data_IF_220309867483
#
_entry.id   IF_220309867483
#
_cell.length_a   1.000
_cell.length_b   1.000
_cell.length_c   1.000
_cell.angle_alpha   90.00
_cell.angle_beta   90.00
_cell.angle_gamma   90.00
#
_symmetry.space_group_name_H-M   'P 1'
#
loop_
_entity.id
_entity.type
_entity.pdbx_description
1 polymer ?
#
# COMPACT_ATOMS: atom_id res chain seq x y z
N UNK A 1 -26.98 -46.25 37.03
CA UNK A 1 -25.87 -46.15 36.37
C UNK A 1 -26.35 -47.14 34.33
N UNK A 2 -25.96 -46.24 33.67
CA UNK A 2 -25.92 -46.50 32.60
C UNK A 2 -24.80 -46.32 31.84
N UNK A 3 -23.76 -47.29 31.73
CA UNK A 3 -22.92 -47.59 30.93
C UNK A 3 -23.47 -47.68 29.10
N UNK A 4 -21.82 -47.45 28.60
CA UNK A 4 -21.66 -47.81 27.33
C UNK A 4 -22.54 -46.94 25.70
N UNK A 5 -21.95 -45.72 26.20
CA UNK A 5 -21.03 -45.48 24.76
C UNK A 5 -21.61 -46.37 23.53
N UNK A 6 -22.45 -46.30 23.02
CA UNK A 6 -23.47 -46.63 21.36
C UNK A 6 -23.05 -45.51 20.66
N UNK A 7 -21.45 -46.11 20.14
CA UNK A 7 -20.75 -45.17 18.53
C UNK A 7 -21.25 -45.49 17.48
N UNK A 8 -22.81 -44.82 17.74
CA UNK A 8 -23.21 -45.18 16.76
C UNK A 8 -22.94 -44.45 15.65
N UNK A 9 -22.44 -45.39 14.50
CA UNK A 9 -22.12 -44.59 13.06
C UNK A 9 -23.37 -43.68 12.57
N UNK A 10 -23.21 -42.62 12.22
CA UNK A 10 -24.48 -42.06 11.90
C UNK A 10 -23.72 -42.23 10.39
N UNK A 11 -24.13 -42.60 9.51
CA UNK A 11 -24.00 -42.76 7.96
C UNK A 11 -24.59 -41.73 7.34
N UNK A 12 -24.61 -40.00 8.11
CA UNK A 12 -25.14 -38.83 7.12
C UNK A 12 -24.54 -38.73 5.93
N UNK A 13 -24.99 -39.03 4.55
CA UNK A 13 -24.75 -38.65 3.45
C UNK A 13 -23.81 -37.29 3.63
N UNK A 14 -22.59 -37.09 2.50
CA UNK A 14 -21.74 -36.19 2.63
C UNK A 14 -22.50 -34.89 2.35
N UNK A 15 -22.07 -34.16 3.37
CA UNK A 15 -22.81 -33.40 3.68
C UNK A 15 -22.04 -31.85 3.61
N UNK A 16 -22.04 -31.29 1.96
CA UNK A 16 -21.28 -30.35 1.86
C UNK A 16 -21.12 -29.07 2.77
N UNK A 17 -21.14 -28.74 3.55
CA UNK A 17 -20.27 -27.91 4.77
C UNK A 17 -19.72 -26.59 4.13
N UNK A 18 -20.83 -25.37 3.75
CA UNK A 18 -19.78 -24.32 3.12
C UNK A 18 -19.50 -22.90 3.96
N UNK A 19 -18.63 -22.79 4.13
CA UNK A 19 -18.30 -21.75 4.85
C UNK A 19 -18.54 -20.48 4.10
N UNK A 20 -19.14 -19.48 4.75
CA UNK A 20 -19.82 -18.16 3.38
C UNK A 20 -19.36 -17.18 4.70
N UNK A 21 -18.67 -15.90 4.66
CA UNK A 21 -18.42 -15.16 5.79
C UNK A 21 -18.41 -13.49 5.07
N UNK A 22 -18.33 -12.84 5.05
CA UNK A 22 -18.60 -11.09 4.40
C UNK A 22 -17.36 -10.44 5.33
N UNK A 23 -16.51 -10.07 4.27
CA UNK A 23 -15.58 -8.99 4.77
C UNK A 23 -15.98 -7.56 4.26
N UNK A 24 -16.34 -6.64 5.31
CA UNK A 24 -16.18 -5.61 5.09
C UNK A 24 -14.74 -4.66 5.34
N UNK A 25 -14.05 -4.89 4.34
CA UNK A 25 -12.85 -3.85 3.97
C UNK A 25 -12.82 -2.18 3.87
N UNK A 26 -12.62 -1.94 4.74
CA UNK A 26 -12.13 -0.41 4.97
C UNK A 26 -10.48 -0.18 4.65
N UNK A 27 -10.43 0.09 3.06
CA UNK A 27 -8.74 0.21 2.64
C UNK A 27 -8.70 1.64 1.62
N UNK A 28 -8.37 2.40 1.99
CA UNK A 28 -8.21 3.53 1.42
C UNK A 28 -7.12 3.92 0.06
N UNK A 29 -6.51 2.55 -0.06
CA UNK A 29 -5.67 2.56 -0.95
C UNK A 29 -6.63 1.69 -2.69
N UNK A 30 -7.72 1.54 -2.33
CA UNK A 30 -8.73 0.58 -3.25
C UNK A 30 -9.27 1.42 -3.67
N UNK A 31 -9.87 2.93 -3.01
CA UNK A 31 -10.89 4.01 -3.51
C UNK A 31 -10.12 4.88 -4.42
N UNK A 32 -8.92 4.41 -5.07
CA UNK A 32 -8.19 5.37 -5.89
C UNK A 32 -7.70 6.80 -5.34
N UNK A 33 -7.66 6.92 -4.23
CA UNK A 33 -6.87 8.13 -3.41
C UNK A 33 -5.52 8.12 -3.77
N UNK A 34 -4.61 7.44 -4.05
CA UNK A 34 -3.71 7.26 -4.56
C UNK A 34 -3.12 7.45 -5.96
N UNK A 35 -3.83 8.25 -7.18
CA UNK A 35 -3.44 8.36 -8.41
C UNK A 35 -2.79 9.82 -7.93
N UNK A 36 -1.39 9.57 -7.77
CA UNK A 36 -0.82 10.13 -7.91
C UNK A 36 -0.55 11.01 -9.26
N UNK A 37 -0.94 12.48 -9.17
CA UNK A 37 -1.25 13.28 -10.93
C UNK A 37 -0.19 13.18 -11.56
N UNK A 38 -0.62 13.18 -12.91
CA UNK A 38 0.18 12.70 -14.20
C UNK A 38 1.44 13.55 -14.19
N UNK A 39 1.11 14.22 -13.16
CA UNK A 39 2.07 15.84 -13.17
C UNK A 39 3.10 15.45 -12.38
N UNK A 40 2.60 14.94 -11.10
CA UNK A 40 3.69 14.55 -9.80
C UNK A 40 4.13 13.36 -9.73
N UNK A 41 4.03 12.46 -11.06
CA UNK A 41 4.30 11.18 -11.23
C UNK A 41 5.92 11.74 -12.47
N UNK A 42 5.49 12.43 -13.39
CA UNK A 42 6.35 13.04 -14.56
C UNK A 42 7.12 13.92 -13.48
N UNK A 43 7.07 14.43 -12.42
CA UNK A 43 8.02 15.75 -11.67
C UNK A 43 9.00 14.52 -11.14
N UNK A 44 8.04 13.70 -10.53
CA UNK A 44 9.36 12.10 -9.71
C UNK A 44 10.24 11.94 -10.78
N UNK A 45 9.65 11.40 -12.13
CA UNK A 45 10.50 10.42 -12.60
C UNK A 45 11.89 11.47 -13.63
N UNK A 46 11.52 12.83 -13.51
CA UNK A 46 12.29 13.60 -14.23
C UNK A 46 13.58 13.87 -12.94
N UNK A 47 13.04 14.41 -11.65
CA UNK A 47 13.88 14.21 -10.86
C UNK A 47 15.08 13.22 -10.29
N UNK A 48 14.16 11.63 -10.92
CA UNK A 48 15.46 10.48 -10.71
C UNK A 48 16.30 10.74 -12.07
N UNK A 49 15.75 10.90 -13.08
CA UNK A 49 16.71 10.96 -13.91
C UNK A 49 17.64 11.83 -13.73
N UNK A 50 17.62 13.12 -13.58
CA UNK A 50 18.43 14.33 -13.09
C UNK A 50 19.55 13.87 -11.75
N UNK A 51 18.99 12.97 -11.08
CA UNK A 51 20.21 12.10 -10.22
C UNK A 51 20.49 11.15 -10.64
N UNK A 52 20.38 10.63 -11.62
CA UNK A 52 20.93 9.57 -12.40
C UNK A 52 21.92 9.94 -13.71
N UNK A 53 21.76 11.39 -13.77
CA UNK A 53 23.15 12.32 -14.45
C UNK A 53 23.68 12.81 -13.62
N UNK A 54 23.96 12.75 -12.70
CA UNK A 54 24.91 12.72 -11.23
C UNK A 54 24.62 14.16 -10.69
N UNK A 55 23.21 15.11 -11.63
CA UNK A 55 23.04 16.28 -10.42
C UNK A 55 23.14 16.44 -9.33
N UNK A 56 23.51 17.34 -8.01
CA UNK A 56 23.66 17.77 -6.86
C UNK A 56 21.77 18.03 -6.90
N UNK A 57 21.52 17.83 -5.84
CA UNK A 57 20.16 18.66 -4.90
C UNK A 57 19.40 20.41 -5.65
N UNK A 58 21.18 20.64 -5.55
CA UNK A 58 20.72 22.36 -5.91
C UNK A 58 20.73 22.69 -7.17
N UNK A 59 21.33 21.81 -8.20
CA UNK A 59 21.33 21.55 -9.55
C UNK A 59 20.54 21.61 -10.16
N UNK A 60 19.57 20.55 -9.97
CA UNK A 60 18.13 20.28 -9.77
C UNK A 60 17.64 21.18 -9.98
N UNK A 61 17.43 21.56 -8.46
CA UNK A 61 16.41 22.82 -8.01
C UNK A 61 16.19 23.79 -9.35
N UNK A 62 17.32 23.95 -9.58
CA UNK A 62 17.75 25.19 -10.65
C UNK A 62 17.36 24.76 -11.96
N UNK A 63 17.58 24.08 -12.31
CA UNK A 63 17.34 23.18 -13.63
C UNK A 63 15.77 23.16 -13.49
N UNK A 64 14.85 22.42 -12.99
CA UNK A 64 13.49 22.46 -12.79
C UNK A 64 12.93 24.14 -12.79
N UNK A 65 13.60 24.87 -11.98
CA UNK A 65 13.10 26.18 -12.13
C UNK A 65 13.27 26.97 -13.44
N UNK A 66 14.65 26.60 -14.26
CA UNK A 66 15.08 27.08 -15.56
C UNK A 66 13.67 26.70 -16.20
N UNK A 67 13.12 25.29 -16.25
CA UNK A 67 12.55 25.13 -17.01
C UNK A 67 11.06 25.16 -17.11
N UNK A 68 10.81 25.82 -15.85
CA UNK A 68 9.21 26.64 -15.65
C UNK A 68 8.29 25.00 -14.67
N UNK A 69 9.28 24.62 -14.03
CA UNK A 69 8.13 23.69 -13.10
C UNK A 69 7.84 24.31 -12.30
N UNK A 70 6.96 23.58 -11.39
CA UNK A 70 6.51 24.27 -10.15
C UNK A 70 6.15 22.91 -9.44
N UNK A 71 6.69 23.46 -7.95
CA UNK A 71 6.46 22.32 -6.42
C UNK A 71 5.28 21.78 -6.88
N UNK A 72 4.37 21.32 -6.13
CA UNK A 72 3.17 20.73 -5.84
C UNK A 72 2.96 21.16 -5.21
N UNK A 73 3.09 22.55 -4.20
CA UNK A 73 2.36 23.29 -3.96
C UNK A 73 2.65 24.74 -4.52
N UNK A 74 2.58 24.88 -5.73
CA UNK A 74 3.32 26.08 -6.27
C UNK A 74 4.15 26.71 -6.30
N UNK A 75 5.55 26.36 -5.58
CA UNK A 75 6.44 26.80 -4.92
C UNK A 75 7.94 26.38 -6.04
N UNK A 76 8.71 27.76 -6.02
CA UNK A 76 10.06 27.14 -6.59
C UNK A 76 10.39 25.84 -5.96
N UNK A 77 10.97 25.35 -6.34
CA UNK A 77 11.92 24.31 -6.25
C UNK A 77 13.22 24.90 -5.66
N UNK A 78 13.36 24.54 -4.23
CA UNK A 78 14.54 24.38 -3.33
C UNK A 78 15.29 23.00 -3.02
N UNK A 79 16.94 22.82 -2.45
CA UNK A 79 17.34 21.67 -2.67
C UNK A 79 16.27 21.03 -1.24
N UNK A 80 15.94 21.68 -0.49
CA UNK A 80 15.14 21.15 0.96
C UNK A 80 13.79 19.98 0.06
N UNK A 81 13.24 20.75 -0.65
CA UNK A 81 11.97 20.65 -1.30
C UNK A 81 12.73 19.07 -2.28
N UNK A 82 13.41 19.26 -3.15
CA UNK A 82 13.99 17.74 -3.43
C UNK A 82 14.36 17.12 -2.79
N UNK A 83 15.21 17.09 -1.71
CA UNK A 83 15.23 15.91 -0.66
C UNK A 83 14.57 15.13 -0.20
N UNK A 84 13.65 16.48 0.73
CA UNK A 84 11.90 16.07 0.85
C UNK A 84 11.38 14.71 -0.03
N UNK A 85 11.02 15.53 -1.56
CA UNK A 85 10.70 14.43 -2.16
C UNK A 85 11.05 13.04 -2.08
N UNK A 86 12.53 12.99 -2.52
CA UNK A 86 13.45 11.79 -2.18
C UNK A 86 13.18 11.38 -1.00
N UNK A 87 13.08 11.55 -0.17
CA UNK A 87 13.34 10.46 1.14
C UNK A 87 11.90 10.45 1.56
N UNK A 88 10.58 10.72 0.87
CA UNK A 88 9.54 10.62 1.14
C UNK A 88 8.81 9.37 0.31
N UNK A 89 9.85 9.47 -0.93
CA UNK A 89 9.58 7.95 -1.97
C UNK A 89 10.91 7.03 -1.50
N UNK A 90 11.80 6.90 -0.86
CA UNK A 90 12.51 5.71 0.33
C UNK A 90 11.54 5.36 1.13
N UNK A 91 11.06 5.90 1.97
CA UNK A 91 10.11 5.70 2.60
C UNK A 91 9.13 4.47 2.01
N UNK A 92 8.38 5.46 1.33
CA UNK A 92 7.42 4.41 0.79
C UNK A 92 7.60 3.39 0.58
N UNK A 93 9.12 3.19 -0.96
CA UNK A 93 9.42 2.18 -1.08
C UNK A 93 9.98 1.05 0.13
N UNK A 94 10.70 1.55 1.17
CA UNK A 94 10.98 0.69 2.40
C UNK A 94 9.09 0.11 2.93
N UNK A 95 7.95 1.12 2.86
CA UNK A 95 6.61 0.47 3.32
C UNK A 95 5.84 -0.15 2.68
N UNK A 96 6.59 -0.24 1.30
CA UNK A 96 6.12 -1.78 0.73
C UNK A 96 6.63 -3.28 0.39
N UNK A 97 7.28 -2.93 2.10
CA UNK A 97 7.67 -5.09 2.41
C UNK A 97 6.18 -5.56 2.47
N UNK A 98 6.18 -6.62 2.35
CA UNK A 98 5.15 -7.49 2.06
C UNK A 98 4.37 -7.36 3.67
N UNK A 99 2.72 -6.73 3.29
CA UNK A 99 1.79 -6.44 4.93
C UNK A 99 1.55 -8.73 4.38
N UNK A 100 2.26 -9.40 5.50
CA UNK A 100 1.56 -10.36 5.73
C UNK A 100 0.64 -10.05 6.86
N UNK A 101 -0.57 -10.41 6.36
CA UNK A 101 -1.43 -10.45 7.36
C UNK A 101 -1.91 -12.00 8.05
N UNK A 102 -1.19 -12.43 9.07
CA UNK A 102 -1.09 -13.35 9.27
C UNK A 102 -2.23 -13.68 10.96
N UNK A 103 -2.18 -14.67 11.59
CA UNK A 103 -3.08 -14.33 12.55
C UNK A 103 -4.48 -13.86 12.72
N UNK A 104 -5.42 -14.20 11.71
CA UNK A 104 -6.96 -14.24 12.10
C UNK A 104 -7.18 -15.22 13.40
N UNK A 105 -8.00 -14.95 14.38
CA UNK A 105 -8.56 -15.40 15.47
C UNK A 105 -10.11 -15.57 14.96
N UNK A 106 -10.37 -16.59 14.29
CA UNK A 106 -11.75 -16.97 14.27
C UNK A 106 -12.87 -17.49 15.27
N UNK A 107 -13.84 -16.87 15.80
CA UNK A 107 -14.85 -17.45 16.80
C UNK A 107 -15.67 -17.76 16.12
N UNK A 108 -15.97 -19.17 16.11
CA UNK A 108 -17.68 -19.34 15.50
C UNK A 108 -18.45 -19.19 16.69
N UNK A 109 -19.48 -17.99 16.69
CA UNK A 109 -20.93 -18.18 17.63
C UNK A 109 -21.90 -19.37 17.00
N UNK A 110 -22.35 -20.09 17.73
CA UNK A 110 -23.33 -20.68 17.63
C UNK A 110 -24.98 -20.07 17.74
N UNK A 111 -25.62 -19.87 16.91
CA UNK A 111 -26.91 -19.34 16.96
C UNK A 111 -27.57 -20.79 17.22
#
# INVERSE_FOLDING_TARGET
>A
MLSDFQRGYFSSGSTKVYLKFKVDITVNYLWGVQRFSSYRKHLIDLIFNLIDEKLTYEQIANKLNSMNYKSLRDKKFTKGIIYGILNKQQIHKKKKSKHIYSDFKLYFLRV
#
